data_IF_478067676772
#
_entry.id   IF_478067676772
#
_cell.length_a   1.000
_cell.length_b   1.000
_cell.length_c   1.000
_cell.angle_alpha   90.00
_cell.angle_beta   90.00
_cell.angle_gamma   90.00
#
_symmetry.space_group_name_H-M   'P 1'
#
loop_
_entity.id
_entity.type
_entity.pdbx_description
1 polymer ?
#
# COMPACT_ATOMS: atom_id res chain seq x y z
N UNK A 1 23.37 27.56 11.13
CA UNK A 1 22.90 26.78 9.71
C UNK A 1 21.48 25.89 10.55
N UNK A 2 20.32 26.51 9.73
CA UNK A 2 18.85 25.76 10.14
C UNK A 2 18.98 24.54 10.18
N UNK A 3 18.80 23.34 10.41
CA UNK A 3 18.12 22.23 10.00
C UNK A 3 17.09 22.10 9.84
N UNK A 4 16.16 21.98 9.10
CA UNK A 4 14.64 21.70 8.69
C UNK A 4 14.65 20.64 8.96
N UNK A 5 13.90 20.15 10.19
CA UNK A 5 13.23 18.83 10.14
C UNK A 5 12.30 18.53 9.84
N UNK A 6 12.74 17.52 8.63
CA UNK A 6 11.24 16.65 7.70
C UNK A 6 10.05 16.88 8.96
N UNK A 7 8.59 17.37 8.86
CA UNK A 7 7.70 16.98 9.57
C UNK A 7 7.15 15.82 9.07
N UNK A 8 6.60 14.34 9.50
CA UNK A 8 5.92 13.43 8.70
C UNK A 8 4.64 13.63 9.27
N UNK A 9 3.40 13.52 8.40
CA UNK A 9 2.53 13.71 8.50
C UNK A 9 2.12 12.30 8.40
N UNK A 10 1.20 11.69 9.29
CA UNK A 10 0.68 9.88 9.09
C UNK A 10 -1.03 9.99 8.44
N UNK A 11 -1.50 9.96 7.56
CA UNK A 11 -3.00 9.89 7.17
C UNK A 11 -3.55 8.85 7.63
N UNK A 12 -3.25 7.61 7.69
CA UNK A 12 -4.16 6.60 7.75
C UNK A 12 -2.96 5.31 8.73
N UNK A 13 -3.72 4.78 9.22
CA UNK A 13 -3.10 3.52 10.07
C UNK A 13 -3.87 2.27 9.97
N UNK A 14 -3.71 1.14 8.81
CA UNK A 14 -4.53 0.17 8.97
C UNK A 14 -3.58 -1.38 9.40
N UNK A 15 -4.57 -1.90 9.86
CA UNK A 15 -3.87 -3.11 10.23
C UNK A 15 -4.66 -4.47 9.30
N UNK A 16 -4.04 -5.53 9.30
CA UNK A 16 -4.81 -6.83 9.32
C UNK A 16 -4.22 -8.25 9.97
N UNK A 17 -4.88 -8.98 10.30
CA UNK A 17 -4.95 -10.23 10.55
C UNK A 17 -4.91 -11.40 9.26
N UNK A 18 -3.60 -11.43 8.78
CA UNK A 18 -3.14 -12.12 7.81
C UNK A 18 -2.59 -13.27 8.27
N UNK A 19 -3.03 -14.64 8.50
CA UNK A 19 -2.12 -15.43 9.05
C UNK A 19 -0.94 -16.51 7.91
N UNK A 20 0.12 -15.67 8.64
CA UNK A 20 1.85 -15.93 8.32
C UNK A 20 1.84 -17.28 8.20
N UNK A 21 2.83 -17.55 6.73
CA UNK A 21 2.70 -19.11 6.23
C UNK A 21 3.24 -19.96 7.00
N UNK A 22 2.83 -21.57 7.38
CA UNK A 22 2.90 -22.07 8.18
C UNK A 22 2.94 -23.55 7.27
N UNK A 23 4.31 -24.40 7.70
CA UNK A 23 4.63 -25.80 7.29
C UNK A 23 3.64 -26.83 7.60
N UNK A 24 3.14 -26.64 7.94
CA UNK A 24 1.61 -27.82 9.12
C UNK A 24 0.48 -27.19 8.09
N UNK A 25 -0.19 -28.05 7.26
CA UNK A 25 -1.51 -27.49 6.27
C UNK A 25 -1.95 -29.25 5.82
N UNK A 26 -1.31 -30.21 5.54
CA UNK A 26 -2.02 -31.43 4.93
C UNK A 26 -2.78 -30.89 3.82
N UNK A 27 -3.99 -31.84 3.68
CA UNK A 27 -4.77 -31.54 2.06
C UNK A 27 -5.98 -30.21 2.21
N UNK A 28 -5.54 -29.42 4.06
CA UNK A 28 -6.46 -27.94 3.54
C UNK A 28 -5.33 -27.17 3.44
N UNK A 29 -4.27 -27.45 2.79
CA UNK A 29 -3.13 -26.56 2.47
C UNK A 29 -3.15 -25.42 1.62
N UNK A 30 -3.80 -25.85 0.35
CA UNK A 30 -3.98 -24.86 -0.72
C UNK A 30 -5.46 -24.31 -0.41
N UNK A 31 -5.91 -24.68 0.21
CA UNK A 31 -7.62 -23.76 0.66
C UNK A 31 -7.16 -22.62 1.56
N UNK A 32 -6.07 -22.64 2.61
CA UNK A 32 -5.40 -21.85 3.70
C UNK A 32 -4.64 -21.18 2.78
N UNK A 33 -3.63 -21.55 2.15
CA UNK A 33 -3.27 -20.27 0.98
C UNK A 33 -4.32 -19.13 0.18
N UNK A 34 -5.16 -19.96 -0.05
CA UNK A 34 -6.34 -18.96 -1.01
C UNK A 34 -6.81 -18.36 -0.24
N UNK A 35 -7.21 -18.68 1.11
CA UNK A 35 -7.84 -17.50 2.12
C UNK A 35 -6.94 -15.98 2.60
N UNK A 36 -5.39 -16.71 2.63
CA UNK A 36 -4.30 -15.68 2.58
C UNK A 36 -4.06 -15.17 1.56
N UNK A 37 -4.24 -15.15 0.32
CA UNK A 37 -4.22 -14.34 -0.43
C UNK A 37 -5.50 -13.65 -0.98
N UNK A 38 -6.47 -14.26 -0.80
CA UNK A 38 -7.78 -13.12 -0.79
C UNK A 38 -7.92 -12.41 0.39
N UNK A 39 -7.33 -12.52 1.39
CA UNK A 39 -6.98 -11.51 2.59
C UNK A 39 -5.98 -10.14 2.22
N UNK A 40 -4.89 -10.75 1.39
CA UNK A 40 -4.00 -9.98 0.99
C UNK A 40 -4.49 -8.79 0.09
N UNK A 41 -5.12 -9.56 -1.13
CA UNK A 41 -6.13 -8.67 -1.77
C UNK A 41 -7.22 -7.70 -1.22
N UNK A 42 -7.92 -8.09 -0.19
CA UNK A 42 -8.62 -7.04 0.63
C UNK A 42 -7.92 -6.46 1.17
N UNK A 43 -6.87 -6.50 1.83
CA UNK A 43 -5.80 -5.75 2.52
C UNK A 43 -5.21 -4.29 1.50
N UNK A 44 -5.03 -4.95 0.75
CA UNK A 44 -4.62 -4.15 -1.00
C UNK A 44 -5.64 -3.28 -1.02
N UNK A 45 -7.15 -3.57 -1.45
CA UNK A 45 -7.80 -2.73 -1.64
C UNK A 45 -8.52 -1.56 -0.56
N UNK A 46 -8.31 -2.12 0.70
CA UNK A 46 -8.20 -0.85 1.68
C UNK A 46 -6.93 -0.02 1.97
N UNK A 47 -5.89 -0.49 1.68
CA UNK A 47 -4.79 0.76 1.18
C UNK A 47 -4.89 1.33 0.01
N UNK A 48 -5.24 1.01 -0.74
CA UNK A 48 -5.55 1.76 -2.10
C UNK A 48 -6.54 2.62 -2.13
N UNK A 49 -7.52 2.61 -1.65
CA UNK A 49 -9.17 3.44 -1.02
C UNK A 49 -8.70 4.22 0.32
N UNK A 50 -7.90 4.28 1.25
CA UNK A 50 -7.61 5.00 1.95
C UNK A 50 -6.07 6.10 1.61
N UNK A 51 -5.13 5.68 0.44
CA UNK A 51 -4.29 6.40 -0.57
C UNK A 51 -5.44 7.26 -1.29
N UNK A 52 -6.48 6.61 -1.94
CA UNK A 52 -7.36 7.79 -2.94
C UNK A 52 -7.88 8.59 -1.96
N UNK A 53 -8.53 8.32 -1.11
CA UNK A 53 -9.05 8.94 -0.36
C UNK A 53 -8.30 10.34 0.31
N UNK A 54 -6.68 9.66 1.00
CA UNK A 54 -5.69 10.72 1.39
C UNK A 54 -4.76 11.89 0.30
N UNK A 55 -4.57 11.25 -1.02
CA UNK A 55 -4.29 11.85 -2.07
C UNK A 55 -5.05 12.21 -3.49
N UNK A 56 -6.45 11.95 -3.86
CA UNK A 56 -6.93 12.35 -4.52
C UNK A 56 -8.32 13.20 -4.26
N UNK A 57 -8.45 13.97 -4.99
CA UNK A 57 -9.83 14.88 -4.94
C UNK A 57 -11.19 15.09 -6.15
N UNK A 58 -12.17 14.83 -6.29
CA UNK A 58 -12.91 14.85 -7.34
C UNK A 58 -12.67 13.67 -8.02
N UNK A 59 -11.69 12.34 -8.32
CA UNK A 59 -11.17 11.08 -8.93
C UNK A 59 -10.31 11.54 -9.79
N UNK A 60 -9.79 12.92 -9.50
CA UNK A 60 -8.38 13.54 -9.96
C UNK A 60 -6.77 13.65 -8.78
N UNK A 61 -5.66 13.16 -9.51
CA UNK A 61 -4.37 13.53 -8.49
C UNK A 61 -4.52 15.07 -9.12
N UNK A 62 -4.78 15.70 -8.02
CA UNK A 62 -4.27 17.19 -7.95
C UNK A 62 -2.88 17.59 -8.07
N UNK A 63 -2.69 18.34 -8.78
CA UNK A 63 -1.41 19.03 -9.46
C UNK A 63 -0.25 19.53 -8.55
N UNK A 64 0.83 19.45 -7.82
CA UNK A 64 1.81 19.44 -7.17
C UNK A 64 1.93 21.41 -6.85
N UNK A 65 1.25 22.11 -7.57
CA UNK A 65 1.30 23.49 -7.51
C UNK A 65 -0.03 23.50 -6.86
N UNK A 66 -1.03 23.15 -6.41
CA UNK A 66 -2.40 22.47 -5.95
C UNK A 66 -2.40 22.21 -4.70
N UNK A 67 -1.06 21.63 -4.37
CA UNK A 67 -1.19 21.14 -3.13
C UNK A 67 -0.81 19.72 -3.16
N UNK A 68 -1.42 18.95 -4.60
CA UNK A 68 -1.09 17.60 -4.55
C UNK A 68 0.42 16.99 -4.08
N UNK A 69 0.44 15.54 -4.82
CA UNK A 69 1.92 15.48 -4.60
C UNK A 69 2.86 15.15 -5.72
N UNK A 70 4.27 15.19 -5.50
CA UNK A 70 5.24 14.90 -6.92
C UNK A 70 5.46 13.74 -6.96
N UNK A 71 5.27 12.28 -6.23
CA UNK A 71 5.21 11.37 -6.11
C UNK A 71 4.72 10.99 -5.36
N UNK A 72 4.50 8.97 -5.45
CA UNK A 72 4.55 8.29 -4.27
C UNK A 72 5.26 7.20 -4.58
N UNK A 73 5.78 6.75 -3.27
CA UNK A 73 6.82 5.76 -2.83
C UNK A 73 5.83 4.48 -1.94
N UNK A 74 6.05 3.26 -2.69
CA UNK A 74 5.71 2.15 -1.90
C UNK A 74 6.69 1.68 -0.82
N UNK A 75 6.22 1.67 0.09
CA UNK A 75 7.83 0.99 1.20
C UNK A 75 7.00 -0.67 1.49
N UNK A 76 7.67 -1.77 1.59
CA UNK A 76 6.98 -2.89 2.42
C UNK A 76 8.29 -4.18 2.05
N UNK A 77 7.82 -5.06 2.90
CA UNK A 77 8.19 -6.36 2.58
C UNK A 77 7.30 -7.25 1.56
N UNK A 78 8.48 -7.60 0.19
CA UNK A 78 8.60 -8.87 -0.58
C UNK A 78 7.12 -8.26 -1.46
N UNK A 79 5.99 -9.54 -1.46
CA UNK A 79 5.14 -8.94 -2.29
C UNK A 79 3.84 -8.40 -2.08
N UNK A 80 3.84 -8.12 -1.08
CA UNK A 80 2.56 -7.16 -0.12
C UNK A 80 2.60 -5.96 -1.01
N UNK A 81 3.75 -4.88 -1.44
CA UNK A 81 4.03 -3.87 -1.93
C UNK A 81 3.18 -3.84 -3.48
N UNK A 82 3.43 -5.09 -3.83
CA UNK A 82 2.91 -5.14 -5.24
C UNK A 82 1.46 -4.99 -5.37
N UNK A 83 0.94 -6.20 -4.28
CA UNK A 83 -0.39 -6.51 -4.69
C UNK A 83 -1.19 -4.78 -4.29
N UNK A 84 -0.72 -3.96 -3.20
CA UNK A 84 -1.35 -2.55 -3.26
C UNK A 84 -1.09 -1.98 -4.41
N UNK A 85 0.12 -2.10 -5.44
CA UNK A 85 0.04 -0.73 -6.21
C UNK A 85 -0.42 -1.44 -7.41
N UNK A 86 -1.31 -2.39 -7.46
CA UNK A 86 -1.99 -2.99 -8.58
C UNK A 86 -3.25 -3.09 -7.84
N UNK A 87 -3.64 -2.33 -6.77
CA UNK A 87 -4.89 -2.48 -6.26
C UNK A 87 -4.77 -0.59 -6.65
N UNK A 88 -4.17 -0.07 -6.68
CA UNK A 88 -4.29 1.56 -7.07
C UNK A 88 -4.65 1.76 -7.89
N UNK A 89 -5.38 2.94 -7.86
CA UNK A 89 -6.30 3.76 -9.24
C UNK A 89 -4.99 4.20 -9.93
N UNK A 90 -5.26 4.25 -11.56
CA UNK A 90 -4.58 4.11 -12.60
C UNK A 90 -3.49 5.53 -12.37
N UNK A 91 -3.97 6.64 -12.25
CA UNK A 91 -3.57 8.35 -11.75
C UNK A 91 -2.41 8.22 -10.33
N UNK A 92 -2.76 7.23 -9.28
CA UNK A 92 -1.80 7.48 -8.01
C UNK A 92 -1.02 5.95 -8.69
N UNK A 93 -1.59 4.81 -9.40
CA UNK A 93 -0.20 4.54 -9.53
C UNK A 93 0.51 4.46 -10.58
N UNK A 94 0.69 5.39 -11.34
CA UNK A 94 1.44 6.41 -12.66
C UNK A 94 2.37 7.41 -11.69
N UNK A 95 2.19 7.69 -10.47
CA UNK A 95 2.35 8.80 -9.64
C UNK A 95 3.74 7.30 -8.99
N UNK A 96 3.84 6.67 -8.60
CA UNK A 96 4.77 5.66 -7.95
C UNK A 96 6.17 6.12 -8.73
N UNK A 97 7.08 6.23 -7.62
CA UNK A 97 8.22 6.79 -8.39
C UNK A 97 9.27 5.37 -7.65
N UNK A 98 9.35 5.24 -6.81
CA UNK A 98 10.38 3.62 -5.83
C UNK A 98 9.01 3.34 -5.61
N UNK A 99 9.36 1.52 -5.58
CA UNK A 99 9.08 0.39 -4.93
C UNK A 99 10.29 0.08 -3.89
N UNK A 100 10.05 0.45 -2.92
CA UNK A 100 11.17 0.02 -1.68
C UNK A 100 11.18 -1.34 -0.92
N UNK A 101 12.30 -2.30 -1.03
CA UNK A 101 12.23 -3.27 0.36
C UNK A 101 12.17 -2.64 1.09
N UNK A 102 11.25 -2.80 2.62
CA UNK A 102 11.86 -2.73 4.07
C UNK A 102 12.10 -3.75 4.43
N UNK A 103 13.40 -3.79 5.45
CA UNK A 103 13.46 -4.96 6.00
C UNK A 103 12.50 -4.83 7.41
N UNK A 104 11.22 -5.69 7.47
CA UNK A 104 10.99 -6.37 8.40
C UNK A 104 11.89 -6.39 10.18
#
# INVERSE_FOLDING_TARGET
GGGGGASSVIEARLTTDAQGRTRRGGMSAPRIGRIREEKADAFAGKAADAATAAFMTDGRLPPPAAGGIHGLILAGPADSKVGIRDALPPALRAAVVAVVDTRA
#
